data_IF_082662985014
#
_entry.id   IF_082662985014
#
_cell.length_a   1.000
_cell.length_b   1.000
_cell.length_c   1.000
_cell.angle_alpha   90.00
_cell.angle_beta   90.00
_cell.angle_gamma   90.00
#
_symmetry.space_group_name_H-M   'P 1'
#
loop_
_entity.id
_entity.type
_entity.pdbx_description
1 polymer ?
#
# COMPACT_ATOMS: atom_id res chain seq x y z
N UNK A 1 7.40 17.19 17.81
CA UNK A 1 7.87 16.39 16.25
C UNK A 1 7.08 14.85 15.95
N UNK A 2 7.39 13.63 17.24
CA UNK A 2 6.80 12.83 17.32
C UNK A 2 4.85 12.94 16.89
N UNK A 3 4.42 14.42 17.90
CA UNK A 3 3.07 14.30 17.98
C UNK A 3 2.38 14.47 16.47
N UNK A 4 3.32 15.15 15.43
CA UNK A 4 2.85 15.67 14.61
C UNK A 4 2.48 14.52 13.56
N UNK A 5 3.13 13.16 13.61
CA UNK A 5 2.80 11.93 13.13
C UNK A 5 1.82 11.12 13.53
N UNK A 6 1.40 11.47 14.74
CA UNK A 6 0.65 10.77 15.16
C UNK A 6 -0.94 11.34 15.71
N UNK A 7 -0.85 12.47 15.02
CA UNK A 7 -1.73 13.63 14.64
C UNK A 7 -2.47 13.47 13.36
N UNK A 8 -1.39 13.45 12.46
CA UNK A 8 -1.44 13.26 11.48
C UNK A 8 -2.28 12.01 10.99
N UNK A 9 -1.48 10.57 11.71
CA UNK A 9 -2.31 9.40 11.37
C UNK A 9 -3.67 9.48 11.70
N UNK A 10 -4.18 9.78 13.07
CA UNK A 10 -5.45 9.90 13.88
C UNK A 10 -6.14 10.54 13.05
N UNK A 11 -6.11 11.63 12.09
CA UNK A 11 -6.74 12.10 11.45
C UNK A 11 -7.18 11.31 10.18
N UNK A 12 -5.93 10.99 9.70
CA UNK A 12 -6.04 9.63 8.45
C UNK A 12 -7.12 8.79 9.05
N UNK A 13 -7.19 7.91 10.19
CA UNK A 13 -7.37 7.33 10.53
C UNK A 13 -9.33 7.20 10.77
N UNK A 14 -9.68 8.74 11.30
CA UNK A 14 -10.37 9.60 11.22
C UNK A 14 -11.53 9.09 10.27
N UNK A 15 -10.84 9.31 8.76
CA UNK A 15 -11.39 9.67 7.70
C UNK A 15 -11.58 7.92 7.25
N UNK A 16 -10.85 7.42 7.36
CA UNK A 16 -11.07 5.63 6.62
C UNK A 16 -12.56 5.09 7.81
N UNK A 17 -12.37 5.70 8.98
CA UNK A 17 -13.15 4.83 9.69
C UNK A 17 -14.48 5.51 9.22
N UNK A 18 -15.12 6.73 8.81
CA UNK A 18 -16.02 7.55 8.13
C UNK A 18 -16.15 6.86 6.92
N UNK A 19 -15.39 6.61 5.87
CA UNK A 19 -15.57 5.71 4.53
C UNK A 19 -15.99 4.74 5.01
N UNK A 20 -15.29 3.83 6.13
CA UNK A 20 -15.68 2.33 6.08
C UNK A 20 -17.34 2.65 6.47
N UNK A 21 -17.66 3.12 7.29
CA UNK A 21 -19.20 3.15 7.48
C UNK A 21 -20.56 3.16 6.61
N UNK A 22 -19.91 3.62 5.52
CA UNK A 22 -20.97 3.82 4.46
C UNK A 22 -21.46 2.97 3.87
N UNK A 23 -22.74 2.29 4.16
CA UNK A 23 -23.25 1.65 3.43
C UNK A 23 -22.87 1.01 1.49
N UNK A 24 -23.40 1.95 1.24
CA UNK A 24 -23.12 1.96 -0.45
C UNK A 24 -21.65 2.43 -0.85
N UNK A 25 -21.16 1.91 -0.69
CA UNK A 25 -19.14 1.78 -1.25
C UNK A 25 -18.95 1.51 -2.79
N UNK A 26 -18.96 2.23 -3.75
CA UNK A 26 -18.65 2.14 -4.96
C UNK A 26 -17.10 1.88 -5.31
N UNK A 27 -16.41 1.64 -6.84
CA UNK A 27 -15.43 1.02 -7.10
C UNK A 27 -14.11 2.28 -6.15
N UNK A 28 -14.45 3.50 -6.72
CA UNK A 28 -13.77 4.59 -6.32
C UNK A 28 -14.04 4.95 -4.77
N UNK A 29 -14.89 4.25 -3.79
CA UNK A 29 -14.81 4.69 -2.19
C UNK A 29 -13.61 3.66 -1.91
N UNK A 30 -13.70 2.82 -2.37
CA UNK A 30 -12.82 1.51 -1.85
C UNK A 30 -11.32 1.53 -2.20
N UNK A 31 -10.87 2.34 -3.78
CA UNK A 31 -9.46 2.60 -3.74
C UNK A 31 -9.21 3.56 -3.25
N UNK A 32 -9.90 4.78 -2.66
CA UNK A 32 -9.68 6.16 -2.02
C UNK A 32 -9.78 5.49 -0.60
N UNK A 33 -10.05 4.24 0.37
CA UNK A 33 -10.43 4.01 1.41
C UNK A 33 -8.83 3.13 1.61
N UNK A 34 -8.41 2.49 0.29
CA UNK A 34 -6.60 1.73 0.21
C UNK A 34 -5.79 3.00 0.06
N UNK A 35 -6.11 3.98 -0.20
CA UNK A 35 -5.13 5.32 -0.31
C UNK A 35 -4.84 6.06 0.61
N UNK A 36 -6.20 6.16 1.68
CA UNK A 36 -6.00 6.77 2.91
C UNK A 36 -5.11 5.71 3.96
N UNK A 37 -5.65 4.49 3.93
CA UNK A 37 -4.71 3.50 5.09
C UNK A 37 -3.34 3.67 4.53
N UNK A 38 -2.68 3.54 3.04
CA UNK A 38 -1.76 3.07 2.62
C UNK A 38 -0.74 4.74 2.77
N UNK A 39 -1.70 5.75 3.44
CA UNK A 39 -0.69 6.81 3.37
C UNK A 39 -0.38 6.62 4.74
N UNK A 40 -1.44 6.35 5.94
CA UNK A 40 -1.80 6.17 7.38
C UNK A 40 0.00 5.48 7.71
N UNK A 41 -0.46 4.30 6.96
CA UNK A 41 0.84 3.57 7.33
C UNK A 41 2.38 3.73 7.04
N UNK A 42 2.36 4.58 5.77
CA UNK A 42 3.86 5.12 5.38
C UNK A 42 4.12 6.35 6.01
N UNK A 43 3.10 7.06 6.48
CA UNK A 43 3.57 8.23 7.43
C UNK A 43 3.76 7.95 9.14
N UNK A 44 3.06 6.41 9.46
CA UNK A 44 3.14 6.02 10.28
C UNK A 44 4.96 5.14 10.79
N UNK A 45 5.26 4.82 9.71
CA UNK A 45 6.61 4.02 9.48
C UNK A 45 7.65 4.74 9.78
N UNK A 46 7.66 6.07 8.67
CA UNK A 46 8.35 7.26 9.17
C UNK A 46 8.70 7.70 10.09
N UNK A 47 7.60 8.35 11.27
CA UNK A 47 7.19 8.46 12.81
C UNK A 47 8.65 7.40 12.91
N UNK A 48 7.86 6.23 13.67
CA UNK A 48 8.81 5.02 14.20
C UNK A 48 10.31 4.56 13.65
N UNK A 49 10.29 5.23 12.32
CA UNK A 49 11.94 4.80 11.69
C UNK A 49 12.28 6.54 12.70
N UNK A 50 11.88 7.21 12.45
CA UNK A 50 13.10 8.18 13.60
C UNK A 50 13.29 8.16 14.85
N UNK A 51 11.99 7.40 15.11
CA UNK A 51 11.98 7.28 16.87
C UNK A 51 12.76 6.09 17.19
N UNK A 52 13.27 5.19 16.53
CA UNK A 52 14.04 4.44 16.60
C UNK A 52 15.20 4.59 16.40
N UNK A 53 15.69 5.38 15.29
CA UNK A 53 17.06 6.03 15.24
C UNK A 53 16.95 6.93 16.42
N UNK A 54 16.85 6.95 17.07
CA UNK A 54 17.04 8.24 18.21
C UNK A 54 17.34 7.50 19.59
N UNK A 55 18.70 7.93 19.97
CA UNK A 55 19.14 7.03 20.47
C UNK A 55 18.36 7.34 22.30
N UNK A 56 18.36 8.79 22.10
CA UNK A 56 17.65 9.70 23.53
C UNK A 56 16.33 9.16 24.00
N UNK A 57 15.54 8.85 22.99
CA UNK A 57 14.02 8.22 22.97
C UNK A 57 14.22 6.77 23.70
N UNK A 58 15.16 6.04 22.76
CA UNK A 58 15.12 4.26 23.14
C UNK A 58 15.98 4.15 23.89
N UNK A 59 16.74 4.91 24.50
CA UNK A 59 17.42 5.03 25.74
C UNK A 59 16.26 4.89 27.09
N UNK A 60 15.29 5.29 26.77
CA UNK A 60 14.44 5.90 27.98
C UNK A 60 13.12 4.46 28.12
N UNK A 61 13.41 3.67 27.23
CA UNK A 61 13.00 2.00 27.36
C UNK A 61 13.31 1.15 28.16
N UNK A 62 13.06 0.13 28.82
CA UNK A 62 13.07 -0.88 29.02
C UNK A 62 13.32 -1.71 28.05
N UNK A 63 14.56 -3.09 27.98
CA UNK A 63 14.44 -4.09 27.40
C UNK A 63 13.15 -4.81 27.08
N UNK A 64 12.80 -5.13 28.12
CA UNK A 64 11.36 -5.59 27.81
C UNK A 64 10.62 -5.08 27.39
N UNK A 65 10.45 -3.80 27.31
CA UNK A 65 9.55 -2.86 26.50
C UNK A 65 9.70 -2.94 24.68
N UNK A 66 11.31 -2.65 24.80
CA UNK A 66 11.91 -2.72 23.42
C UNK A 66 11.45 -4.16 22.67
N UNK A 67 11.57 -5.24 23.42
CA UNK A 67 11.11 -6.69 22.81
C UNK A 67 10.09 -6.68 22.48
N UNK A 68 8.84 -6.11 23.34
CA UNK A 68 7.38 -5.78 23.42
C UNK A 68 6.85 -5.68 22.48
N UNK A 69 7.84 -4.15 22.09
CA UNK A 69 7.56 -3.20 20.51
C UNK A 69 7.88 -3.95 19.45
N UNK A 70 9.19 -3.93 19.67
CA UNK A 70 9.75 -5.16 18.57
C UNK A 70 8.40 -6.27 17.78
N UNK A 71 8.34 -7.25 18.52
CA UNK A 71 7.40 -8.24 18.52
C UNK A 71 5.94 -8.11 18.13
N UNK A 72 5.43 -6.48 18.78
CA UNK A 72 4.29 -6.23 17.99
C UNK A 72 4.22 -5.74 16.10
N UNK A 73 5.60 -4.79 15.93
CA UNK A 73 5.59 -4.13 14.94
C UNK A 73 6.07 -5.35 13.81
N UNK A 74 7.05 -6.26 14.30
CA UNK A 74 7.70 -7.49 13.04
C UNK A 74 6.93 -7.97 12.77
N UNK A 75 5.65 -8.28 13.34
CA UNK A 75 4.57 -8.82 13.32
C UNK A 75 3.43 -8.41 12.10
N UNK A 76 3.24 -7.16 12.21
CA UNK A 76 2.12 -6.52 11.87
C UNK A 76 3.09 -6.31 10.26
N UNK A 77 4.42 -6.01 10.22
CA UNK A 77 5.21 -5.87 8.67
C UNK A 77 5.26 -7.51 8.31
N UNK A 78 5.55 -8.11 9.04
CA UNK A 78 5.79 -9.56 8.11
C UNK A 78 4.17 -9.69 7.94
N UNK A 79 3.37 -9.55 7.97
CA UNK A 79 1.99 -10.38 7.44
C UNK A 79 1.41 -9.13 6.34
N UNK A 80 1.70 -7.59 6.58
CA UNK A 80 1.98 -6.83 5.64
C UNK A 80 2.56 -6.95 4.14
N UNK A 81 3.84 -7.28 4.63
CA UNK A 81 5.13 -7.77 3.29
C UNK A 81 4.31 -8.95 2.74
N UNK A 82 3.59 -10.34 3.09
CA UNK A 82 3.86 -11.42 2.73
C UNK A 82 2.34 -10.94 2.15
N UNK A 83 1.17 -10.27 2.53
CA UNK A 83 -0.10 -10.11 1.68
C UNK A 83 0.80 -8.78 0.28
N UNK A 84 1.21 -8.05 0.66
CA UNK A 84 2.11 -7.39 -0.60
C UNK A 84 2.43 -7.84 -1.57
N UNK A 85 3.62 -9.01 -1.38
CA UNK A 85 4.26 -9.81 -2.19
C UNK A 85 3.13 -10.72 -3.28
N UNK A 86 2.44 -11.46 -2.29
CA UNK A 86 0.94 -11.88 -3.15
C UNK A 86 0.02 -11.32 -4.03
N UNK A 87 -0.07 -9.99 -3.47
CA UNK A 87 -1.02 -8.82 -4.19
C UNK A 87 -0.35 -8.65 -5.36
N UNK A 88 0.49 -8.29 -4.98
CA UNK A 88 1.66 -7.53 -6.31
C UNK A 88 2.08 -8.72 -7.30
N UNK A 89 2.42 -9.71 -6.67
CA UNK A 89 2.69 -10.86 -7.86
C UNK A 89 1.32 -11.01 -9.11
N UNK A 90 0.28 -11.59 -8.52
CA UNK A 90 -1.43 -11.15 -8.99
C UNK A 90 -1.36 -10.56 -9.66
N UNK A 91 -1.16 -8.81 -9.16
CA UNK A 91 -1.41 -7.02 -9.75
C UNK A 91 -0.71 -7.47 -11.03
N UNK A 92 0.81 -8.10 -11.06
CA UNK A 92 1.91 -7.94 -12.06
C UNK A 92 1.24 -8.72 -13.50
N UNK A 93 0.91 -10.06 -12.56
CA UNK A 93 0.41 -11.05 -13.85
C UNK A 93 -1.07 -10.27 -14.49
N UNK A 94 -1.76 -10.18 -14.23
CA UNK A 94 -2.81 -9.26 -14.56
C UNK A 94 -2.53 -8.21 -15.65
N UNK A 95 -1.87 -6.92 -15.03
CA UNK A 95 -0.88 -6.15 -15.79
C UNK A 95 -0.61 -6.78 -17.18
N UNK A 96 0.50 -7.67 -16.91
CA UNK A 96 1.28 -8.76 -17.70
C UNK A 96 0.01 -8.66 -19.08
N UNK A 97 -0.84 -9.38 -18.44
CA UNK A 97 -2.18 -10.19 -19.09
C UNK A 97 -2.44 -9.24 -20.03
N UNK A 98 -2.95 -7.79 -19.47
CA UNK A 98 -3.78 -6.88 -19.90
C UNK A 98 -2.69 -6.17 -21.05
N UNK A 99 -1.51 -5.79 -21.11
CA UNK A 99 -1.01 -5.61 -21.90
C UNK A 99 -0.63 -6.34 -23.03
N UNK A 100 -0.38 -7.59 -22.94
CA UNK A 100 -0.68 -8.71 -23.89
C UNK A 100 -1.77 -8.58 -24.72
N UNK A 101 -2.81 -8.99 -24.50
CA UNK A 101 -4.22 -8.56 -24.77
C UNK A 101 -4.41 -7.22 -25.50
N UNK A 102 -3.58 -6.12 -25.04
CA UNK A 102 -3.82 -4.99 -25.67
C UNK A 102 -2.98 -4.82 -26.97
N UNK A 103 -1.90 -5.48 -27.15
CA UNK A 103 -0.75 -5.57 -28.14
C UNK A 103 -1.41 -6.12 -29.27
N UNK A 104 -2.32 -8.16 -28.75
CA UNK A 104 -2.95 -8.28 -29.46
C UNK A 104 -3.76 -7.98 -29.97
N UNK A 105 -4.87 -6.94 -29.53
CA UNK A 105 -5.65 -5.84 -30.66
C UNK A 105 -5.16 -4.61 -31.22
N UNK A 106 -3.92 -4.33 -31.20
CA UNK A 106 -3.55 -3.23 -31.67
C UNK A 106 -2.90 -4.17 -33.08
N UNK A 107 -2.29 -4.95 -32.47
CA UNK A 107 -1.90 -5.79 -33.86
C UNK A 107 -3.02 -6.51 -35.17
N UNK A 108 -4.09 -6.85 -34.33
CA UNK A 108 -5.36 -6.81 -35.44
C UNK A 108 -5.73 -5.97 -36.00
N UNK A 109 -6.04 -4.59 -35.07
CA UNK A 109 -6.11 -2.87 -35.95
C UNK A 109 -5.25 -3.30 -37.22
N UNK A 110 -4.23 -2.80 -36.94
CA UNK A 110 -2.97 -2.91 -38.02
C UNK A 110 -2.78 -3.77 -39.12
N UNK A 111 -3.61 -5.09 -38.97
CA UNK A 111 -3.41 -6.22 -39.84
C UNK A 111 -5.10 -5.64 -40.77
N UNK A 112 -4.66 -4.57 -41.68
CA UNK A 112 -5.80 -3.92 -42.31
C UNK A 112 -5.55 -5.53 -43.84
N UNK A 113 -6.17 -5.64 -44.65
CA UNK A 113 -6.16 -6.96 -45.72
C UNK A 113 -4.87 -6.20 -46.64
N UNK A 114 -4.85 -5.10 -46.75
CA UNK A 114 -3.42 -4.41 -47.24
C UNK A 114 -1.88 -4.67 -46.96
N UNK A 115 -2.07 -5.04 -45.09
CA UNK A 115 -0.88 -4.95 -44.32
C UNK A 115 -0.53 -6.45 -44.97
N UNK A 116 -1.15 -7.43 -45.41
CA UNK A 116 -1.10 -8.81 -45.14
C UNK A 116 -0.18 -8.53 -46.92
N UNK A 117 -0.03 -7.54 -47.32
CA UNK A 117 0.52 -7.90 -48.84
C UNK A 117 2.39 -7.48 -48.51
N UNK A 118 2.43 -6.67 -47.65
CA UNK A 118 3.48 -6.50 -47.39
C UNK A 118 4.54 -7.48 -46.03
N UNK A 119 4.21 -8.49 -46.03
CA UNK A 119 4.79 -9.64 -45.23
C UNK A 119 5.61 -10.34 -46.21
#
# INVERSE_FOLDING_TARGET
>A
MSEGWVETCARILEQIEKMSEKTDKDRLDIIQLMRFSLFALHRSILGWLNWVNNPDIMVSFTQEELESMNKKITSYIQDFIKYDMEVTEKGANKNVAAQKARREAEERARRSPEDIFYI
#
